data_IF_565827640412
#
_entry.id   IF_565827640412
#
_cell.length_a   1.000
_cell.length_b   1.000
_cell.length_c   1.000
_cell.angle_alpha   90.00
_cell.angle_beta   90.00
_cell.angle_gamma   90.00
#
_symmetry.space_group_name_H-M   'P 1'
#
loop_
_entity.id
_entity.type
_entity.pdbx_description
1 polymer ?
#
# COMPACT_ATOMS: atom_id res chain seq x y z
N UNK A 1 13.79 -1.68 -0.02
CA UNK A 1 12.13 -1.43 -0.57
C UNK A 1 11.30 -1.58 -0.20
N UNK A 2 10.18 -1.22 -0.14
CA UNK A 2 9.11 -1.12 1.07
C UNK A 2 8.10 -2.41 -0.01
N UNK A 3 7.73 -3.21 0.66
CA UNK A 3 6.77 -3.93 -0.48
C UNK A 3 5.44 -4.00 1.08
N UNK A 4 4.14 -3.84 0.51
CA UNK A 4 2.99 -3.07 0.76
C UNK A 4 2.12 -3.84 0.64
N UNK A 5 1.10 -4.91 1.18
CA UNK A 5 -0.33 -5.74 1.17
C UNK A 5 -0.75 -5.09 1.80
N UNK A 6 -2.31 -4.39 1.13
CA UNK A 6 -3.79 -4.14 1.34
C UNK A 6 -2.91 -3.10 2.52
N UNK A 7 -2.28 -1.74 2.55
CA UNK A 7 -1.83 -1.17 3.87
C UNK A 7 -2.37 -0.13 3.72
N UNK A 8 -2.48 0.25 5.33
CA UNK A 8 -3.12 1.67 6.02
C UNK A 8 -2.07 2.38 5.75
N UNK A 9 -2.39 3.82 4.71
CA UNK A 9 -1.39 4.83 4.15
C UNK A 9 -2.07 5.60 4.55
N UNK A 10 -3.66 6.25 4.38
CA UNK A 10 -3.86 7.90 5.04
C UNK A 10 -4.59 7.83 6.39
N UNK A 11 -4.54 8.51 7.07
CA UNK A 11 -5.53 8.41 7.96
C UNK A 11 -6.42 9.87 8.27
N UNK A 12 -6.80 10.49 7.15
CA UNK A 12 -7.48 11.37 6.52
C UNK A 12 -8.71 10.43 5.84
N UNK A 13 -9.95 11.32 6.02
CA UNK A 13 -11.34 11.07 5.21
C UNK A 13 -11.03 11.75 3.91
N UNK A 14 -12.20 11.00 3.09
CA UNK A 14 -12.74 9.59 3.81
C UNK A 14 -12.07 8.34 3.59
N UNK A 15 -11.15 8.39 3.26
CA UNK A 15 -10.32 6.88 3.44
C UNK A 15 -9.72 6.24 4.14
N UNK A 16 -9.67 7.03 5.46
CA UNK A 16 -9.19 6.57 6.66
C UNK A 16 -9.63 5.06 6.91
N UNK A 17 -8.46 4.39 7.54
CA UNK A 17 -9.24 3.18 8.40
C UNK A 17 -10.14 3.57 9.66
N UNK A 18 -10.98 3.86 9.94
CA UNK A 18 -10.67 4.52 11.59
C UNK A 18 -10.81 3.67 12.58
N UNK A 19 -10.79 2.71 12.49
CA UNK A 19 -9.94 1.37 13.85
C UNK A 19 -8.60 2.19 13.51
N UNK A 20 -7.66 1.58 12.81
CA UNK A 20 -6.33 2.09 12.50
C UNK A 20 -5.95 3.32 13.42
N UNK A 21 -6.41 4.42 12.78
CA UNK A 21 -6.55 5.69 13.16
C UNK A 21 -6.56 5.84 14.92
N UNK A 22 -7.93 5.26 15.32
CA UNK A 22 -8.40 5.80 16.51
C UNK A 22 -7.69 4.64 17.59
N UNK A 23 -7.07 3.52 17.19
CA UNK A 23 -5.41 2.87 18.04
C UNK A 23 -4.66 3.69 18.03
N UNK A 24 -4.09 4.01 17.35
CA UNK A 24 -2.45 4.64 16.41
C UNK A 24 -2.90 6.26 17.41
N UNK A 25 -3.68 7.12 17.08
CA UNK A 25 -4.23 8.61 17.57
C UNK A 25 -4.38 9.02 18.52
N UNK A 26 -5.35 7.97 18.90
CA UNK A 26 -6.54 8.38 19.45
C UNK A 26 -8.22 8.50 18.81
N UNK A 27 -8.99 8.77 19.79
CA UNK A 27 -10.66 8.81 19.22
C UNK A 27 -10.62 10.44 19.23
N UNK A 28 -9.85 11.50 19.38
CA UNK A 28 -10.30 12.91 19.06
C UNK A 28 -8.70 13.43 18.68
N UNK A 29 -8.29 12.98 17.73
CA UNK A 29 -7.16 13.23 16.89
C UNK A 29 -6.87 14.87 16.37
N UNK A 30 -5.69 15.55 16.48
CA UNK A 30 -5.44 16.52 16.11
C UNK A 30 -5.32 16.73 14.44
N UNK A 31 -6.04 17.39 13.64
CA UNK A 31 -5.54 17.72 11.99
C UNK A 31 -4.10 17.70 11.52
N UNK A 32 -3.04 18.16 12.52
CA UNK A 32 -1.81 17.98 12.63
C UNK A 32 -1.18 16.46 12.71
N UNK A 33 -1.60 15.44 13.71
CA UNK A 33 -1.56 14.54 14.06
C UNK A 33 -1.67 13.63 13.04
N UNK A 34 -3.23 13.77 12.45
CA UNK A 34 -3.57 12.97 11.32
C UNK A 34 -2.71 13.18 9.91
N UNK A 35 -2.41 14.54 9.59
CA UNK A 35 -1.63 14.55 8.95
C UNK A 35 -0.05 13.70 8.54
N UNK A 36 0.64 14.55 9.96
CA UNK A 36 1.60 13.98 10.27
C UNK A 36 2.15 12.32 9.87
N UNK A 37 0.80 11.80 10.22
CA UNK A 37 0.94 9.90 10.01
C UNK A 37 -0.05 9.39 8.87
N UNK A 38 -0.69 10.27 8.03
CA UNK A 38 -0.95 10.16 6.49
C UNK A 38 0.49 10.22 5.75
N UNK A 39 0.63 8.69 5.37
CA UNK A 39 1.86 8.33 5.06
C UNK A 39 1.97 8.75 3.22
N UNK A 40 1.11 8.97 2.60
CA UNK A 40 0.70 9.48 1.67
C UNK A 40 1.82 10.97 1.84
N UNK A 41 1.23 11.71 2.91
CA UNK A 41 1.67 13.03 2.68
C UNK A 41 3.41 13.32 3.10
N UNK A 42 3.98 11.98 3.68
CA UNK A 42 5.45 11.93 3.86
C UNK A 42 6.60 11.30 3.25
N UNK A 43 5.69 10.96 1.62
CA UNK A 43 6.90 10.77 0.61
C UNK A 43 7.46 11.58 0.12
N UNK A 44 8.93 11.62 -0.12
CA UNK A 44 9.80 12.32 -0.22
C UNK A 44 10.93 11.59 -1.48
N UNK A 45 11.59 11.88 -2.18
CA UNK A 45 12.93 11.62 -2.83
C UNK A 45 13.40 10.42 -2.25
N UNK A 46 13.59 10.36 -1.28
CA UNK A 46 14.85 9.73 0.14
C UNK A 46 13.44 8.31 0.40
N UNK A 47 12.06 8.03 0.28
CA UNK A 47 11.43 7.03 0.22
C UNK A 47 11.51 5.95 -0.92
N UNK A 48 12.00 4.32 -0.16
CA UNK A 48 12.62 3.45 -0.61
C UNK A 48 11.68 3.17 -2.07
N UNK A 49 12.14 2.56 -2.92
CA UNK A 49 11.20 1.56 -4.00
C UNK A 49 10.41 0.45 -3.29
N UNK A 50 9.24 1.23 -3.98
CA UNK A 50 8.12 0.29 -3.46
C UNK A 50 7.12 -0.70 -4.14
N UNK A 51 6.61 -1.99 -3.72
CA UNK A 51 5.79 -2.54 -4.55
C UNK A 51 4.44 -2.86 -3.21
N UNK A 52 3.57 -2.50 -4.36
CA UNK A 52 1.91 -2.19 -3.72
C UNK A 52 1.37 -3.53 -4.32
N UNK A 53 0.29 -4.00 -3.32
CA UNK A 53 -0.99 -4.57 -3.54
C UNK A 53 -1.75 -4.78 -2.98
N UNK A 54 -2.68 -4.54 -3.55
CA UNK A 54 -4.49 -4.76 -2.98
C UNK A 54 -5.33 -4.62 -3.79
N UNK A 55 -6.76 -5.56 -3.05
CA UNK A 55 -7.49 -5.33 -4.30
C UNK A 55 -8.70 -4.41 -4.29
N UNK A 56 -9.83 -4.38 -4.98
CA UNK A 56 -11.06 -2.98 -4.95
C UNK A 56 -12.05 -3.86 -4.04
N UNK A 57 -12.12 -4.74 -4.04
CA UNK A 57 -13.18 -5.36 -3.11
C UNK A 57 -12.89 -5.61 -1.48
N UNK A 58 -11.84 -5.13 -1.33
CA UNK A 58 -11.16 -4.72 -0.06
C UNK A 58 -12.07 -3.79 1.06
N UNK A 59 -12.71 -4.26 2.09
CA UNK A 59 -13.77 -3.54 2.58
C UNK A 59 -13.78 -3.23 3.77
N UNK A 60 -12.34 -3.26 4.23
CA UNK A 60 -11.65 -3.19 5.81
C UNK A 60 -11.03 -1.88 5.35
N UNK A 61 -9.96 -2.01 4.26
CA UNK A 61 -9.29 -0.64 3.97
C UNK A 61 -9.02 -0.39 2.56
N UNK A 62 -9.91 1.20 2.38
CA UNK A 62 -10.15 1.42 1.50
C UNK A 62 -9.00 1.33 0.16
N UNK A 63 -9.45 1.29 -1.15
CA UNK A 63 -8.55 0.75 -1.76
C UNK A 63 -7.51 2.03 -2.34
N UNK A 64 -8.38 3.39 -2.06
CA UNK A 64 -7.43 4.43 -2.67
C UNK A 64 -6.36 4.71 -1.22
N UNK A 65 -5.96 4.36 -0.33
CA UNK A 65 -4.76 4.33 0.76
C UNK A 65 -3.50 3.30 -0.91
N UNK A 66 -3.90 2.55 -0.98
CA UNK A 66 -2.61 2.35 -2.51
C UNK A 66 -2.38 3.18 -3.23
N UNK A 67 -3.83 4.09 -3.74
CA UNK A 67 -3.52 4.59 -4.89
C UNK A 67 -2.73 6.22 -4.51
N UNK A 68 -3.31 6.46 -3.46
CA UNK A 68 -2.59 7.87 -2.97
C UNK A 68 -1.03 7.67 -2.55
N UNK A 69 -1.06 6.39 -2.28
CA UNK A 69 0.77 5.90 -2.28
C UNK A 69 1.33 6.07 -3.00
N UNK A 70 0.59 5.35 -4.26
CA UNK A 70 1.59 5.11 -5.25
C UNK A 70 1.67 6.71 -6.09
N UNK A 71 0.64 7.28 -5.84
CA UNK A 71 0.56 8.72 -6.39
C UNK A 71 1.61 10.14 -6.02
N UNK A 72 1.64 9.85 -5.10
CA UNK A 72 2.50 10.57 -4.54
C UNK A 72 4.37 10.08 -4.29
N UNK A 73 4.19 8.67 -4.18
CA UNK A 73 5.80 7.97 -5.02
C UNK A 73 6.15 8.28 -6.18
N UNK A 74 4.97 8.45 -7.28
CA UNK A 74 5.24 9.44 -8.48
C UNK A 74 5.74 10.48 -8.65
N UNK A 75 4.82 11.23 -7.89
CA UNK A 75 5.08 12.93 -7.54
C UNK A 75 7.04 13.29 -7.59
N UNK A 76 7.63 12.06 -6.53
CA UNK A 76 8.96 12.60 -6.41
C UNK A 76 9.95 11.73 -6.92
N UNK A 77 9.10 11.18 -8.09
CA UNK A 77 10.22 10.06 -8.40
C UNK A 77 10.74 9.21 -7.92
N UNK A 78 9.99 8.17 -7.21
CA UNK A 78 10.23 7.35 -6.29
C UNK A 78 10.04 5.78 -7.40
N UNK A 79 10.96 5.04 -8.08
CA UNK A 79 10.18 3.94 -8.14
C UNK A 79 8.89 3.00 -7.64
N UNK A 80 8.23 3.33 -8.02
CA UNK A 80 6.94 2.16 -7.72
C UNK A 80 6.17 1.60 -8.78
N UNK A 81 5.70 0.15 -7.91
CA UNK A 81 5.03 -0.77 -8.70
C UNK A 81 3.73 -1.03 -8.22
N UNK A 82 2.35 -1.02 -8.99
CA UNK A 82 1.00 -0.71 -8.40
C UNK A 82 0.06 -2.17 -8.60
N UNK A 83 -0.11 -3.50 -7.95
CA UNK A 83 -0.96 -4.18 -8.66
C UNK A 83 -2.13 -4.05 -7.90
N UNK A 84 -3.53 -3.61 -8.56
CA UNK A 84 -5.05 -3.39 -8.08
C UNK A 84 -5.22 -5.17 -8.46
N UNK A 85 -5.92 -5.99 -7.84
CA UNK A 85 -6.61 -6.88 -8.00
C UNK A 85 -8.53 -6.26 -8.34
N UNK A 86 -9.21 -6.88 -8.98
CA UNK A 86 -10.51 -6.71 -8.81
C UNK A 86 -11.25 -7.35 -7.56
N UNK A 87 -10.78 -8.84 -7.11
CA UNK A 87 -11.27 -9.49 -6.50
C UNK A 87 -10.28 -9.97 -5.35
N UNK A 88 -10.94 -9.95 -4.00
CA UNK A 88 -10.41 -10.39 -2.69
C UNK A 88 -10.46 -9.96 -1.70
N UNK A 89 -10.20 -10.56 -0.42
CA UNK A 89 -10.76 -9.65 0.81
C UNK A 89 -9.59 -9.17 1.26
N UNK A 90 -9.58 -8.11 2.09
CA UNK A 90 -8.72 -7.53 3.45
C UNK A 90 -7.83 -8.62 4.01
N UNK A 91 -6.42 -8.53 4.12
CA UNK A 91 -5.61 -9.45 4.53
C UNK A 91 -5.66 -10.73 3.55
N UNK A 92 -5.59 -11.21 2.64
CA UNK A 92 -5.56 -12.31 1.93
C UNK A 92 -4.62 -13.13 1.73
N UNK A 93 -2.66 -12.62 2.00
CA UNK A 93 -1.77 -12.96 2.38
C UNK A 93 -1.59 -13.93 1.14
N UNK A 94 -1.17 -15.20 1.33
CA UNK A 94 -0.29 -15.96 0.10
C UNK A 94 -1.47 -16.85 -0.39
N UNK A 95 -2.79 -17.03 -0.01
CA UNK A 95 -3.56 -17.89 -0.37
C UNK A 95 -3.92 -18.14 -2.06
N UNK A 96 -3.95 -19.48 -2.26
CA UNK A 96 -3.72 -19.70 -3.28
C UNK A 96 -5.04 -19.65 -4.05
N UNK A 97 -6.34 -19.80 -3.43
CA UNK A 97 -7.58 -19.42 -4.01
C UNK A 97 -8.47 -18.28 -4.66
N UNK A 98 -7.38 -17.46 -4.52
CA UNK A 98 -7.89 -15.91 -5.36
C UNK A 98 -8.23 -15.79 -6.53
N UNK A 99 -7.60 -16.68 -7.16
CA UNK A 99 -7.61 -16.19 -8.64
C UNK A 99 -6.42 -15.43 -8.95
N UNK A 100 -7.10 -14.22 -9.98
CA UNK A 100 -5.52 -13.36 -10.14
C UNK A 100 -4.96 -13.20 -8.60
N UNK A 101 -5.68 -12.27 -7.90
CA UNK A 101 -4.42 -11.92 -6.37
C UNK A 101 -3.94 -12.84 -5.94
N UNK A 102 -3.64 -14.08 -6.31
CA UNK A 102 -2.84 -15.33 -6.11
C UNK A 102 -1.42 -15.14 -6.65
N UNK A 103 -1.62 -14.43 -7.37
CA UNK A 103 -0.11 -14.10 -8.78
C UNK A 103 0.58 -13.22 -7.97
N UNK A 104 0.22 -12.45 -6.90
CA UNK A 104 0.72 -11.36 -6.16
C UNK A 104 2.56 -11.95 -6.00
N UNK A 105 2.84 -12.89 -5.46
CA UNK A 105 4.13 -13.49 -5.02
C UNK A 105 5.12 -13.40 -6.64
N UNK A 106 4.59 -13.83 -7.31
CA UNK A 106 5.25 -13.76 -8.59
C UNK A 106 5.69 -12.20 -9.47
N UNK A 107 4.64 -11.63 -9.06
CA UNK A 107 5.03 -10.17 -9.64
C UNK A 107 5.94 -9.56 -8.85
N UNK A 108 6.02 -9.71 -7.77
CA UNK A 108 7.31 -9.45 -6.44
C UNK A 108 8.75 -9.73 -7.09
N UNK A 109 8.32 -11.30 -6.82
CA UNK A 109 9.67 -11.45 -7.69
C UNK A 109 10.71 -11.54 -8.55
N UNK A 110 9.16 -10.80 -10.07
CA UNK A 110 9.70 -10.19 -11.15
C UNK A 110 10.06 -9.34 -10.98
N UNK A 111 9.29 -8.19 -9.84
CA UNK A 111 10.08 -6.69 -9.58
C UNK A 111 10.97 -7.00 -8.80
N UNK A 112 11.58 -7.77 -8.49
CA UNK A 112 12.95 -7.51 -7.11
C UNK A 112 14.02 -8.00 -8.49
N UNK A 113 13.71 -9.12 -9.57
CA UNK A 113 14.68 -9.57 -10.29
C UNK A 113 15.22 -8.29 -11.49
N UNK A 114 14.06 -7.18 -11.85
CA UNK A 114 14.29 -6.44 -12.63
C UNK A 114 14.98 -5.42 -11.94
N UNK A 115 14.73 -4.99 -10.65
CA UNK A 115 16.22 -4.17 -10.14
C UNK A 115 17.95 -4.75 -9.52
N UNK A 116 17.41 -5.69 -9.88
CA UNK A 116 18.92 -6.44 -9.60
C UNK A 116 18.84 -7.24 -7.83
N UNK A 117 17.59 -7.19 -7.11
CA UNK A 117 17.92 -7.33 -6.05
C UNK A 117 17.62 -8.46 -5.41
N UNK A 118 17.59 -9.81 -6.85
CA UNK A 118 17.18 -11.32 -7.04
C UNK A 118 18.25 -11.64 -7.93
N UNK A 119 18.72 -12.34 -7.71
CA UNK A 119 20.09 -13.08 -8.77
C UNK A 119 18.62 -13.95 -10.08
N UNK A 120 19.07 -13.75 -11.05
CA UNK A 120 18.25 -14.33 -12.10
C UNK A 120 19.25 -16.20 -11.65
N UNK A 121 18.36 -16.98 -11.75
CA UNK A 121 18.47 -18.29 -11.49
C UNK A 121 18.35 -18.39 -13.63
#
# INVERSE_FOLDING_TARGET
FLMLLYPVITLEKPYAHIGSRTNLIGAHPTDEAIHHLSLDQQVSKDTPPSFIVQTEEDKTVPVENSILFYQALRKYGVPAELHLYAKGPHGFGMRPDLGPASEWPDRLESWMKSHGWLTKE
#
